data_IF_990595194131
#
_entry.id   IF_990595194131
#
_cell.length_a   1.000
_cell.length_b   1.000
_cell.length_c   1.000
_cell.angle_alpha   90.00
_cell.angle_beta   90.00
_cell.angle_gamma   90.00
#
_symmetry.space_group_name_H-M   'P 1'
#
loop_
_entity.id
_entity.type
_entity.pdbx_description
1 polymer ?
#
# COMPACT_ATOMS: atom_id res chain seq x y z
N UNK A 1 9.18 8.70 19.76
CA UNK A 1 8.92 7.84 18.65
C UNK A 1 9.42 7.48 17.54
N UNK A 2 9.79 8.07 16.37
CA UNK A 2 11.20 8.01 15.08
C UNK A 2 12.23 7.34 15.85
N UNK A 3 12.80 8.80 16.89
CA UNK A 3 14.09 8.41 16.93
C UNK A 3 14.91 7.08 18.01
N UNK A 4 13.31 6.48 18.27
CA UNK A 4 13.65 5.58 19.29
C UNK A 4 12.85 4.40 18.67
N UNK A 5 12.11 4.24 17.73
CA UNK A 5 12.13 3.49 16.64
C UNK A 5 10.51 2.51 17.35
N UNK A 6 9.67 3.58 18.53
CA UNK A 6 8.52 3.31 18.51
C UNK A 6 7.40 3.47 17.63
N UNK A 7 8.16 4.18 16.65
CA UNK A 7 6.62 4.60 16.01
C UNK A 7 7.17 3.71 14.52
N UNK A 8 6.01 2.77 13.64
CA UNK A 8 6.76 2.05 12.43
C UNK A 8 6.46 2.70 11.40
N UNK A 9 4.86 3.32 10.99
CA UNK A 9 4.37 3.60 10.08
C UNK A 9 4.52 2.61 9.54
N UNK A 10 3.55 2.13 7.98
CA UNK A 10 3.58 1.16 6.84
C UNK A 10 4.90 0.82 6.78
N UNK A 11 4.53 -0.55 7.09
CA UNK A 11 5.85 -2.04 6.68
C UNK A 11 5.15 -1.96 4.98
N UNK A 12 5.96 -2.19 3.60
CA UNK A 12 5.61 -2.54 3.07
C UNK A 12 6.58 -1.35 1.31
N UNK A 13 6.83 -0.55 1.22
CA UNK A 13 7.42 0.29 0.40
C UNK A 13 8.69 0.12 -0.06
N UNK A 14 9.62 -0.76 1.01
CA UNK A 14 10.96 -1.16 0.71
C UNK A 14 10.93 -3.01 -0.12
N UNK A 15 9.25 -3.61 -0.29
CA UNK A 15 9.31 -4.24 -1.13
C UNK A 15 8.14 -3.86 -2.66
N UNK A 16 6.99 -2.97 -2.48
CA UNK A 16 6.58 -2.63 -3.38
C UNK A 16 6.81 -1.64 -4.61
N UNK A 17 7.51 -1.01 -4.10
CA UNK A 17 8.53 -0.18 -5.15
C UNK A 17 9.42 -0.89 -5.99
N UNK A 18 10.48 -1.77 -5.52
CA UNK A 18 11.23 -2.74 -6.14
C UNK A 18 9.97 -3.31 -7.43
N UNK A 19 9.14 -3.79 -6.97
CA UNK A 19 8.45 -5.05 -7.49
C UNK A 19 7.46 -3.73 -9.05
N UNK A 20 6.84 -2.76 -8.40
CA UNK A 20 6.64 -2.09 -9.88
C UNK A 20 7.15 -1.38 -10.53
N UNK A 21 8.45 -1.53 -9.88
CA UNK A 21 9.71 -1.18 -10.85
C UNK A 21 10.07 -1.95 -11.84
N UNK A 22 10.41 -3.32 -11.41
CA UNK A 22 10.28 -4.40 -12.18
C UNK A 22 9.75 -4.52 -13.26
N UNK A 23 8.21 -4.15 -12.76
CA UNK A 23 7.26 -4.55 -13.57
C UNK A 23 6.88 -3.52 -14.83
N UNK A 24 7.47 -2.13 -14.68
CA UNK A 24 7.45 -1.60 -15.77
C UNK A 24 8.77 -1.13 -16.04
N UNK A 25 9.55 -2.35 -15.70
CA UNK A 25 11.03 -2.05 -16.78
C UNK A 25 11.69 -0.90 -16.14
N UNK A 26 11.03 -0.10 -14.92
CA UNK A 26 12.26 0.71 -14.44
C UNK A 26 12.98 1.07 -13.64
N UNK A 27 14.53 1.64 -13.88
CA UNK A 27 15.66 1.13 -12.98
C UNK A 27 15.59 2.55 -11.76
N UNK A 28 15.64 1.56 -10.59
CA UNK A 28 15.71 2.38 -9.84
C UNK A 28 17.26 2.13 -8.50
N UNK A 29 17.42 3.25 -8.35
CA UNK A 29 18.82 2.94 -7.55
C UNK A 29 19.34 2.69 -5.98
N UNK A 30 17.75 3.25 -5.36
CA UNK A 30 17.76 3.28 -4.06
C UNK A 30 15.76 3.45 -3.76
N UNK A 31 15.68 2.89 -2.67
CA UNK A 31 14.08 3.65 -1.98
C UNK A 31 14.38 4.31 -0.48
N UNK A 32 14.32 5.35 -0.80
CA UNK A 32 13.93 6.25 0.24
C UNK A 32 12.72 6.28 0.74
N UNK A 33 12.49 6.81 2.70
CA UNK A 33 11.47 6.87 3.03
C UNK A 33 11.47 8.00 3.96
N UNK A 34 10.13 8.61 4.32
CA UNK A 34 9.61 9.75 5.09
C UNK A 34 8.95 9.20 6.06
N UNK A 35 8.74 9.93 6.86
CA UNK A 35 7.84 9.71 7.80
C UNK A 35 7.75 10.90 9.24
N UNK A 36 6.43 11.83 8.79
CA UNK A 36 6.01 13.12 8.75
C UNK A 36 4.35 12.75 9.81
N UNK A 37 4.30 13.46 11.45
CA UNK A 37 3.21 13.64 11.88
C UNK A 37 2.29 14.33 11.34
N UNK A 38 1.18 13.38 11.53
CA UNK A 38 -0.04 14.32 11.02
C UNK A 38 -0.86 15.13 11.85
N UNK A 39 -0.62 16.44 12.15
CA UNK A 39 -0.58 17.37 13.09
C UNK A 39 -2.38 17.31 12.76
N UNK A 40 -3.30 17.37 14.29
CA UNK A 40 -4.62 17.78 14.23
C UNK A 40 -5.20 19.14 14.66
N UNK A 41 -5.94 19.66 13.56
CA UNK A 41 -6.21 21.09 14.02
C UNK A 41 -7.79 20.87 14.73
N UNK A 42 -8.09 19.90 15.14
CA UNK A 42 -9.73 19.39 15.83
C UNK A 42 -9.33 18.47 16.69
N UNK A 43 -10.40 18.25 17.74
CA UNK A 43 -10.63 17.35 18.48
C UNK A 43 -11.29 15.71 17.49
N UNK A 44 -10.22 14.59 17.76
CA UNK A 44 -10.75 13.42 17.59
C UNK A 44 -10.62 12.48 18.61
N UNK A 45 -11.45 11.89 18.52
CA UNK A 45 -11.63 10.60 19.72
C UNK A 45 -12.15 9.11 19.46
N UNK A 46 -11.41 8.28 19.67
CA UNK A 46 -12.31 7.03 19.68
C UNK A 46 -12.01 6.51 21.08
N UNK A 47 -12.44 5.12 21.19
CA UNK A 47 -12.93 4.20 22.73
C UNK A 47 -11.24 3.91 23.50
N UNK A 48 -10.12 4.40 22.52
CA UNK A 48 -8.89 4.01 22.61
C UNK A 48 -8.15 5.46 22.68
N UNK A 49 -8.03 6.60 22.00
CA UNK A 49 -7.09 7.56 21.98
C UNK A 49 -7.99 8.51 21.84
N UNK A 50 -7.78 10.11 22.50
CA UNK A 50 -8.55 11.06 22.16
C UNK A 50 -6.98 11.86 21.55
N UNK A 51 -7.27 12.78 20.32
CA UNK A 51 -6.52 13.60 20.48
C UNK A 51 -6.61 14.71 19.75
N UNK A 52 -6.21 16.07 20.83
CA UNK A 52 -6.65 17.64 20.92
C UNK A 52 -5.84 18.20 19.54
N UNK A 53 -6.17 19.60 19.02
CA UNK A 53 -5.68 19.93 18.37
C UNK A 53 -4.34 20.36 18.79
N UNK A 54 -3.15 20.63 17.69
CA UNK A 54 -1.97 20.69 17.32
C UNK A 54 -1.66 19.31 18.14
N UNK A 55 -1.97 18.04 18.27
CA UNK A 55 -1.65 16.81 19.14
C UNK A 55 -1.24 15.79 17.85
N UNK A 56 -0.46 14.84 17.66
CA UNK A 56 -0.90 13.94 16.20
C UNK A 56 -1.56 12.80 15.95
N UNK A 57 -2.01 13.11 15.18
CA UNK A 57 -3.11 12.36 15.32
C UNK A 57 -3.14 11.27 14.02
N UNK A 58 -1.72 10.89 13.59
CA UNK A 58 -1.25 10.16 12.42
C UNK A 58 0.17 10.45 11.96
N UNK A 59 0.31 9.35 10.80
CA UNK A 59 1.59 9.48 10.44
C UNK A 59 1.47 9.86 8.71
N UNK A 60 2.44 10.59 8.30
CA UNK A 60 2.28 10.71 6.41
C UNK A 60 3.49 9.51 6.69
N UNK A 61 3.22 8.90 6.31
CA UNK A 61 4.98 7.93 5.83
C UNK A 61 4.47 7.85 4.32
N UNK A 62 5.85 8.18 3.28
CA UNK A 62 6.10 8.11 1.93
C UNK A 62 7.38 7.40 1.70
N UNK A 63 6.95 6.56 0.61
CA UNK A 63 8.12 5.54 -0.20
C UNK A 63 8.76 6.45 -1.63
N UNK A 64 9.63 5.98 -1.85
CA UNK A 64 10.74 7.24 -3.04
C UNK A 64 10.96 6.07 -3.74
N UNK A 65 11.23 5.67 -4.99
CA UNK A 65 11.52 5.01 -5.39
C UNK A 65 12.77 5.97 -6.17
N UNK A 66 13.69 5.77 -6.17
CA UNK A 66 15.28 6.96 -6.27
C UNK A 66 15.69 6.69 -7.87
N UNK A 67 16.01 7.02 -9.19
CA UNK A 67 17.13 7.52 -10.37
C UNK A 67 17.81 8.49 -9.68
N UNK A 68 19.16 8.35 -9.37
CA UNK A 68 19.77 9.64 -9.30
C UNK A 68 18.78 10.18 -8.33
N UNK A 69 18.64 11.80 -8.65
CA UNK A 69 17.98 12.42 -7.32
C UNK A 69 16.86 12.71 -7.97
N UNK A 70 15.93 11.97 -8.88
CA UNK A 70 14.73 12.43 -9.49
C UNK A 70 13.85 10.65 -8.42
N UNK A 71 12.90 11.10 -8.03
CA UNK A 71 11.90 9.98 -7.37
C UNK A 71 11.07 9.75 -8.45
N UNK A 72 10.89 8.58 -9.39
CA UNK A 72 10.69 8.17 -10.51
C UNK A 72 8.94 7.30 -10.26
N UNK A 73 9.68 7.08 -8.88
CA UNK A 73 8.04 6.08 -8.47
C UNK A 73 8.09 6.85 -6.62
N UNK A 74 6.78 7.10 -6.32
CA UNK A 74 6.04 7.57 -5.15
C UNK A 74 4.92 6.89 -4.40
N UNK A 75 5.10 6.67 -3.42
CA UNK A 75 3.60 5.45 -2.98
C UNK A 75 3.72 6.92 -1.33
N UNK A 76 2.53 6.93 -1.20
CA UNK A 76 2.16 7.79 -0.07
C UNK A 76 1.08 6.93 0.52
N UNK A 77 1.18 6.69 1.74
CA UNK A 77 0.31 5.94 2.93
C UNK A 77 -0.03 7.28 3.85
N UNK A 78 -0.67 7.69 4.07
CA UNK A 78 -1.24 8.57 5.31
C UNK A 78 -1.95 7.69 5.86
N UNK A 79 -1.72 7.61 7.25
CA UNK A 79 -2.40 6.88 8.38
C UNK A 79 -3.03 7.58 9.43
N UNK A 80 -4.53 7.78 9.45
CA UNK A 80 -4.85 8.67 10.71
C UNK A 80 -6.27 8.16 11.20
N UNK A 81 -6.65 8.92 12.35
CA UNK A 81 -7.51 8.30 12.86
C UNK A 81 -8.88 9.51 12.90
N UNK A 82 -9.72 9.32 11.75
CA UNK A 82 -11.28 10.38 11.43
C UNK A 82 -10.49 11.49 10.68
N UNK A 83 -10.23 10.59 9.62
CA UNK A 83 -9.18 12.03 8.38
C UNK A 83 -10.75 12.93 7.62
N UNK A 84 -11.81 12.46 7.54
CA UNK A 84 -12.97 12.84 7.52
C UNK A 84 -13.68 14.79 7.82
N UNK A 85 -12.91 14.64 9.57
CA UNK A 85 -12.83 15.68 10.49
C UNK A 85 -12.22 17.26 10.06
N UNK A 86 -11.17 17.12 8.69
CA UNK A 86 -10.06 18.06 8.20
C UNK A 86 -10.59 17.68 6.67
N UNK A 87 -11.67 17.16 6.11
CA UNK A 87 -12.09 17.11 4.97
C UNK A 87 -11.13 16.20 4.15
N UNK A 88 -10.36 15.53 4.75
CA UNK A 88 -9.07 14.61 4.16
C UNK A 88 -10.50 13.09 3.29
N UNK A 89 -10.66 12.67 2.15
CA UNK A 89 -11.35 11.23 1.59
C UNK A 89 -9.84 10.41 1.73
N UNK A 90 -10.76 8.99 2.19
CA UNK A 90 -10.17 8.16 1.73
C UNK A 90 -10.11 7.52 0.20
N UNK A 91 -9.10 6.62 0.05
CA UNK A 91 -9.30 6.05 -1.14
C UNK A 91 -7.53 5.58 -1.37
N UNK A 92 -8.08 4.51 -2.41
CA UNK A 92 -6.83 4.14 -2.98
C UNK A 92 -6.57 4.80 -3.98
N UNK A 93 -5.27 5.83 -4.68
CA UNK A 93 -5.04 6.61 -6.12
C UNK A 93 -3.61 5.97 -6.80
N UNK A 94 -3.95 5.53 -8.05
CA UNK A 94 -2.82 5.27 -9.08
C UNK A 94 -2.91 6.19 -9.89
N UNK A 95 -1.51 6.76 -10.05
CA UNK A 95 -1.44 8.06 -11.05
C UNK A 95 0.06 7.52 -12.02
N UNK A 96 -0.56 7.35 -13.52
CA UNK A 96 1.13 7.29 -14.21
C UNK A 96 0.83 8.04 -15.30
N UNK A 97 2.15 8.43 -14.84
CA UNK A 97 2.59 9.68 -16.07
C UNK A 97 3.29 9.06 -17.22
N UNK A 98 2.55 9.15 -18.80
CA UNK A 98 2.85 8.84 -19.75
C UNK A 98 2.43 8.92 -21.46
N UNK A 99 2.38 7.99 -22.15
CA UNK A 99 1.91 8.41 -23.52
C UNK A 99 0.79 7.45 -23.74
N UNK A 100 -0.61 7.53 -22.98
CA UNK A 100 -1.07 8.50 -23.07
C UNK A 100 -1.22 8.17 -20.54
N UNK A 101 -1.30 9.70 -20.31
CA UNK A 101 -1.35 9.36 -18.92
C UNK A 101 -2.38 9.04 -18.32
N UNK A 102 -2.62 7.98 -17.19
CA UNK A 102 -3.68 7.63 -16.72
C UNK A 102 -3.89 7.55 -15.21
N UNK A 103 -5.11 8.08 -14.46
CA UNK A 103 -5.31 8.02 -13.31
C UNK A 103 -6.73 7.31 -13.23
N UNK A 104 -6.07 6.43 -11.87
CA UNK A 104 -7.06 5.71 -11.44
C UNK A 104 -7.69 6.50 -9.55
N UNK A 105 -9.01 5.60 -9.48
CA UNK A 105 -9.31 5.75 -8.46
C UNK A 105 -10.15 4.50 -7.78
N UNK A 106 -9.96 4.19 -6.87
CA UNK A 106 -11.27 3.52 -5.61
C UNK A 106 -11.36 4.10 -4.65
N UNK A 107 -12.96 4.21 -4.13
CA UNK A 107 -13.34 5.11 -3.51
C UNK A 107 -14.26 4.17 -2.75
N UNK A 108 -14.60 3.65 -1.47
CA UNK A 108 -13.66 4.66 -0.12
C UNK A 108 -12.47 3.17 -0.87
N UNK A 109 -11.32 3.49 -0.17
CA UNK A 109 -9.92 2.38 -0.10
C UNK A 109 -10.80 1.29 0.33
N UNK A 110 -9.59 0.01 -0.41
CA UNK A 110 -9.56 -1.38 -0.82
C UNK A 110 -9.72 -1.36 1.04
N UNK A 111 -10.88 -2.13 1.61
CA UNK A 111 -10.64 -2.69 2.96
C UNK A 111 -9.61 -3.80 3.39
N UNK A 112 -8.09 -2.89 4.29
CA UNK A 112 -6.87 -4.03 4.24
C UNK A 112 -7.01 -5.08 4.99
N UNK A 113 -8.06 -5.09 5.68
CA UNK A 113 -8.34 -6.13 6.42
C UNK A 113 -8.96 -7.58 5.73
N UNK A 114 -10.15 -7.29 5.27
CA UNK A 114 -10.70 -8.44 4.43
C UNK A 114 -10.14 -8.57 2.97
N UNK A 115 -9.26 -7.50 2.70
CA UNK A 115 -8.51 -7.67 1.37
C UNK A 115 -7.38 -8.56 1.16
N UNK A 116 -6.50 -8.84 2.40
CA UNK A 116 -5.64 -9.23 2.78
C UNK A 116 -5.98 -10.61 2.95
N UNK A 117 -6.83 -11.09 3.72
CA UNK A 117 -7.87 -12.46 3.99
C UNK A 117 -7.99 -12.73 2.36
N UNK A 118 -9.00 -11.75 1.54
CA UNK A 118 -9.23 -12.22 0.11
C UNK A 118 -7.95 -12.98 -0.75
N UNK A 119 -7.43 -11.35 -0.59
CA UNK A 119 -6.37 -12.02 -1.58
C UNK A 119 -5.30 -13.30 -0.82
N UNK A 120 -5.02 -13.59 0.06
CA UNK A 120 -4.18 -14.64 0.39
C UNK A 120 -4.87 -16.16 0.33
N UNK A 121 -6.14 -16.05 0.43
CA UNK A 121 -6.61 -17.32 0.58
C UNK A 121 -7.44 -17.52 -1.14
N UNK A 122 -7.77 -16.49 -1.89
CA UNK A 122 -7.93 -16.38 -3.79
C UNK A 122 -6.39 -16.90 -4.73
N UNK A 123 -5.31 -16.64 -3.84
CA UNK A 123 -3.67 -16.65 -4.44
C UNK A 123 -3.62 -18.37 -4.31
N UNK A 124 -4.22 -19.07 -3.41
CA UNK A 124 -3.87 -20.79 -2.88
C UNK A 124 -3.72 -21.37 -4.41
N UNK A 125 -4.71 -21.55 -5.15
CA UNK A 125 -4.38 -22.37 -6.42
C UNK A 125 -3.38 -21.90 -7.07
N UNK A 126 -2.95 -21.04 -7.26
CA UNK A 126 -2.36 -19.94 -8.47
C UNK A 126 -1.17 -20.51 -7.56
N UNK A 127 -0.14 -20.60 -6.61
CA UNK A 127 0.93 -20.36 -5.94
C UNK A 127 0.66 -22.11 -6.08
N UNK A 128 -0.19 -22.70 -5.61
CA UNK A 128 0.34 -24.51 -6.46
C UNK A 128 0.70 -24.96 -7.83
N UNK A 129 0.08 -24.19 -7.99
CA UNK A 129 -0.25 -23.99 -9.51
C UNK A 129 1.50 -23.53 -10.38
N UNK A 130 1.98 -22.72 -9.32
CA UNK A 130 3.38 -22.17 -9.80
C UNK A 130 4.64 -22.84 -10.01
N UNK A 131 5.66 -22.63 -10.67
CA UNK A 131 7.24 -23.05 -10.96
C UNK A 131 7.58 -23.05 -9.45
N UNK A 132 8.01 -24.04 -8.94
CA UNK A 132 9.03 -24.51 -8.31
C UNK A 132 10.29 -22.99 -7.28
N UNK A 133 10.22 -22.97 -6.30
CA UNK A 133 11.07 -21.65 -6.19
C UNK A 133 10.43 -20.48 -5.30
N UNK A 134 10.67 -19.26 -5.00
CA UNK A 134 10.31 -17.99 -4.88
C UNK A 134 9.58 -17.37 -5.91
N UNK A 135 8.42 -17.05 -5.82
CA UNK A 135 7.36 -16.40 -6.44
C UNK A 135 6.85 -15.25 -6.14
N UNK A 136 6.38 -14.45 -6.81
CA UNK A 136 5.98 -13.23 -6.33
C UNK A 136 4.50 -12.90 -7.12
N UNK A 137 3.89 -12.14 -6.68
CA UNK A 137 2.59 -11.57 -7.44
C UNK A 137 2.89 -11.29 -8.94
N UNK A 138 4.06 -10.05 -9.17
CA UNK A 138 4.25 -10.59 -10.87
C UNK A 138 4.62 -11.28 -11.45
N UNK A 139 4.70 -12.89 -11.06
CA UNK A 139 4.95 -13.55 -11.52
C UNK A 139 3.73 -14.79 -11.70
N UNK A 140 2.61 -14.16 -10.74
CA UNK A 140 1.31 -15.24 -10.89
C UNK A 140 0.14 -14.49 -11.66
N UNK A 141 -0.61 -15.64 -11.79
CA UNK A 141 -1.77 -14.87 -13.03
C UNK A 141 -2.54 -13.93 -12.34
N UNK A 142 -3.00 -13.23 -12.78
CA UNK A 142 -4.45 -12.35 -12.30
C UNK A 142 -4.86 -12.49 -11.07
N UNK A 143 -4.86 -11.60 -9.83
CA UNK A 143 -6.12 -11.73 -9.11
C UNK A 143 -7.34 -12.25 -9.39
N UNK A 144 -8.34 -13.17 -8.49
CA UNK A 144 -9.37 -12.98 -9.09
C UNK A 144 -10.27 -13.80 -7.59
N UNK A 145 -11.71 -13.60 -7.47
CA UNK A 145 -12.27 -14.05 -6.39
C UNK A 145 -12.89 -15.45 -6.92
N UNK A 146 -12.18 -16.67 -6.36
CA UNK A 146 -12.89 -17.83 -6.97
C UNK A 146 -13.86 -18.14 -5.98
N UNK A 147 -15.22 -18.86 -6.76
CA UNK A 147 -16.45 -19.29 -6.41
C UNK A 147 -16.80 -20.54 -6.12
N UNK A 148 -16.54 -21.78 -5.37
CA UNK A 148 -16.59 -22.86 -5.14
C UNK A 148 -15.16 -23.72 -4.33
N UNK A 149 -15.13 -24.47 -5.48
CA UNK A 149 -13.96 -25.62 -4.83
C UNK A 149 -12.83 -25.36 -5.36
N UNK A 150 -11.72 -24.73 -4.23
CA UNK A 150 -10.14 -24.70 -4.58
C UNK A 150 -9.53 -25.73 -5.21
N UNK A 151 -9.88 -27.18 -5.75
CA UNK A 151 -9.48 -28.07 -6.24
C UNK A 151 -9.65 -28.27 -7.24
N UNK A 152 -10.85 -27.42 -7.65
CA UNK A 152 -11.53 -27.48 -9.67
C UNK A 152 -10.16 -26.80 -10.14
N UNK A 153 -9.28 -26.14 -9.37
CA UNK A 153 -8.01 -25.28 -9.94
C UNK A 153 -6.89 -25.19 -9.74
N UNK A 154 -6.40 -26.85 -9.08
CA UNK A 154 -5.51 -27.02 -9.57
C UNK A 154 -5.30 -27.78 -10.70
N UNK A 155 -3.90 -27.62 -11.38
CA UNK A 155 -3.86 -28.05 -12.21
C UNK A 155 -2.59 -29.24 -11.90
N UNK A 156 -3.43 -30.34 -12.58
CA UNK A 156 -2.30 -31.89 -12.78
C UNK A 156 -1.29 -32.10 -13.39
#
# INVERSE_FOLDING_TARGET
GLKNETIVGHIGFKQSIPMVAKALGIEIDKVVETREPIISNTHRETPYVTVEPGMVAGCKHIGYGMKGDEAVITLEHPQQIHPELEDVKTGDYIWIEGDPNLNLSIKPETPGGIGTIAMAVNMIPQVINSKPGLVTMYDLPLPHAIMGDFRDYIIK
#
